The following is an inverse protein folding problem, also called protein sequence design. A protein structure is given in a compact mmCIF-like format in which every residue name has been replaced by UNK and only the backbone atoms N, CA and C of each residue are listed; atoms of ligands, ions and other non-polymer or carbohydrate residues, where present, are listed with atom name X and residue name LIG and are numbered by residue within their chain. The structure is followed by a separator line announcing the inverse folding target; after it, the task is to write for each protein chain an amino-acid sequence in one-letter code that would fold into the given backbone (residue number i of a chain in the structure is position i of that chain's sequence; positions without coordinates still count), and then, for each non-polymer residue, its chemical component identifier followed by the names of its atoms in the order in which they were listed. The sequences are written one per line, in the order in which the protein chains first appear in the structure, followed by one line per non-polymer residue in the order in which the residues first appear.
data_IF_055936518414
#
_entry.id   IF_055936518414
#
_cell.length_a   1.000
_cell.length_b   1.000
_cell.length_c   1.000
_cell.angle_alpha   90.00
_cell.angle_beta   90.00
_cell.angle_gamma   90.00
#
_symmetry.space_group_name_H-M   'P 1'
#
loop_
_entity.id
_entity.type
_entity.pdbx_description
1 polymer ?
#
# COMPACT_ATOMS: atom_id res chain seq x y z
N UNK A 1 -0.12 -17.88 -6.17
CA UNK A 1 1.04 -17.76 -4.78
C UNK A 1 1.95 -16.55 -4.91
N UNK A 2 1.93 -16.23 -3.52
CA UNK A 2 2.27 -14.71 -2.98
C UNK A 2 3.69 -15.16 -2.48
N UNK A 3 4.19 -14.19 -1.99
CA UNK A 3 5.47 -14.01 -1.52
C UNK A 3 5.42 -14.58 0.32
N UNK A 4 3.94 -14.35 0.74
CA UNK A 4 3.08 -14.91 2.15
C UNK A 4 2.16 -15.73 2.38
N UNK A 5 1.74 -15.52 0.90
CA UNK A 5 0.35 -16.71 1.02
C UNK A 5 0.38 -17.65 -0.16
N UNK A 6 -0.50 -18.42 0.11
CA UNK A 6 -0.81 -19.71 -0.79
C UNK A 6 -2.36 -19.28 -1.42
N UNK A 7 -2.37 -18.96 -2.60
CA UNK A 7 -3.76 -18.49 -3.23
C UNK A 7 -4.71 -19.81 -4.02
N UNK A 8 -5.86 -20.39 -3.48
CA UNK A 8 -6.40 -21.60 -3.99
C UNK A 8 -7.74 -20.71 -5.00
N UNK A 9 -8.03 -21.21 -5.91
CA UNK A 9 -8.93 -20.45 -6.89
C UNK A 9 -10.10 -22.28 -7.21
N UNK A 10 -10.98 -21.82 -7.06
CA UNK A 10 -12.01 -22.55 -7.07
C UNK A 10 -13.41 -21.85 -7.58
N UNK A 11 -13.89 -21.98 -8.67
CA UNK A 11 -14.64 -21.31 -9.66
C UNK A 11 -14.96 -19.74 -9.29
N UNK A 12 -16.01 -19.04 -8.36
CA UNK A 12 -15.99 -17.35 -8.73
C UNK A 12 -15.46 -17.23 -7.20
N UNK A 13 -14.70 -18.53 -6.29
CA UNK A 13 -13.97 -17.98 -5.13
C UNK A 13 -11.84 -17.90 -4.74
N UNK A 14 -11.72 -17.76 -4.60
CA UNK A 14 -10.21 -17.53 -4.18
C UNK A 14 -9.99 -17.34 -2.55
N UNK A 15 -9.42 -18.73 -2.30
CA UNK A 15 -9.08 -19.26 -0.97
C UNK A 15 -7.39 -18.36 -0.97
N UNK A 16 -7.60 -17.80 0.28
CA UNK A 16 -6.01 -17.47 0.71
C UNK A 16 -5.25 -18.47 1.86
N UNK A 17 -4.53 -18.37 1.99
CA UNK A 17 -3.61 -19.29 3.68
C UNK A 17 -2.66 -18.60 3.65
N UNK A 18 -1.75 -18.75 4.38
CA UNK A 18 -0.26 -18.31 5.26
C UNK A 18 0.31 -18.90 4.84
N UNK A 19 1.35 -18.51 4.27
CA UNK A 19 3.03 -19.31 4.03
C UNK A 19 3.14 -19.27 5.91
N UNK A 20 3.51 -20.81 6.02
CA UNK A 20 4.23 -21.09 7.60
C UNK A 20 5.40 -20.09 7.70
N UNK A 21 5.55 -19.54 8.58
CA UNK A 21 6.89 -18.62 8.89
C UNK A 21 6.66 -17.98 10.54
N UNK A 22 8.09 -17.05 10.74
CA UNK A 22 7.89 -17.40 12.18
C UNK A 22 6.83 -15.98 12.75
N UNK A 23 6.21 -15.42 11.90
CA UNK A 23 4.98 -14.40 11.94
C UNK A 23 4.04 -15.58 12.50
N UNK A 24 3.96 -16.46 11.90
CA UNK A 24 2.85 -17.09 12.69
C UNK A 24 2.82 -18.82 12.85
N UNK A 25 3.44 -18.55 14.50
CA UNK A 25 3.73 -19.77 15.19
C UNK A 25 2.54 -20.90 15.43
N UNK A 26 1.63 -20.29 15.83
CA UNK A 26 0.20 -20.98 16.04
C UNK A 26 -0.93 -21.21 14.96
N UNK A 27 -1.85 -21.96 15.22
CA UNK A 27 -2.99 -21.85 14.66
C UNK A 27 -4.11 -20.53 15.13
N UNK A 28 -3.88 -20.06 16.12
CA UNK A 28 -4.55 -19.29 17.04
C UNK A 28 -4.07 -17.92 16.30
N UNK A 29 -2.90 -18.05 16.22
CA UNK A 29 -2.11 -16.49 15.85
C UNK A 29 -2.62 -16.51 13.97
N UNK A 30 -2.77 -17.36 13.47
CA UNK A 30 -3.03 -17.62 12.22
C UNK A 30 -4.81 -17.25 11.78
N UNK A 31 -5.24 -17.48 12.65
CA UNK A 31 -6.70 -17.38 12.85
C UNK A 31 -6.94 -15.98 13.33
N UNK A 32 -6.17 -15.58 14.26
CA UNK A 32 -6.52 -14.05 14.48
C UNK A 32 -5.88 -12.89 13.52
N UNK A 33 -5.38 -13.19 12.62
CA UNK A 33 -4.79 -12.45 11.48
C UNK A 33 -5.56 -12.68 10.47
N UNK A 34 -5.91 -13.91 9.81
CA UNK A 34 -6.88 -13.99 8.89
C UNK A 34 -8.20 -13.17 9.09
N UNK A 35 -8.49 -12.80 10.57
CA UNK A 35 -9.88 -12.18 11.20
C UNK A 35 -9.47 -10.63 10.51
N UNK A 36 -8.33 -10.25 10.95
CA UNK A 36 -7.95 -9.00 10.81
C UNK A 36 -7.49 -8.36 9.47
N UNK A 37 -7.24 -9.50 9.01
CA UNK A 37 -7.25 -9.30 7.40
C UNK A 37 -8.96 -8.73 6.84
N UNK A 38 -9.51 -9.58 7.23
CA UNK A 38 -10.74 -10.09 6.42
C UNK A 38 -11.51 -8.15 7.13
N UNK A 39 -11.34 -7.96 8.46
CA UNK A 39 -12.11 -6.62 9.01
C UNK A 39 -11.35 -5.64 8.48
N UNK A 40 -10.42 -5.17 7.74
CA UNK A 40 -9.85 -4.44 7.45
C UNK A 40 -10.10 -4.45 5.36
N UNK A 41 -10.05 -5.60 5.03
CA UNK A 41 -10.79 -5.42 3.37
C UNK A 41 -11.95 -4.93 3.48
N UNK A 42 -12.85 -6.03 4.93
CA UNK A 42 -14.08 -5.29 4.34
C UNK A 42 -14.78 -3.42 4.71
N UNK A 43 -13.85 -3.22 5.27
CA UNK A 43 -13.52 -1.94 5.35
C UNK A 43 -13.47 -0.85 4.58
N UNK A 44 -12.65 -1.36 3.39
CA UNK A 44 -12.05 -0.57 2.30
C UNK A 44 -12.94 -1.17 1.29
N UNK A 45 -14.51 -2.40 1.60
CA UNK A 45 -15.24 -3.16 0.30
C UNK A 45 -16.45 -4.08 1.03
N UNK A 46 -17.06 -2.69 1.50
CA UNK A 46 -18.43 -3.23 2.66
C UNK A 46 -19.36 -4.14 2.50
N UNK A 47 -19.50 -4.17 0.51
CA UNK A 47 -20.42 -4.92 0.00
C UNK A 47 -19.55 -6.07 -0.25
N UNK A 48 -18.14 -6.39 -0.15
CA UNK A 48 -17.42 -7.74 -0.70
C UNK A 48 -17.47 -8.85 0.29
N UNK A 49 -18.07 -10.11 -0.54
CA UNK A 49 -17.54 -11.81 0.03
C UNK A 49 -16.72 -11.60 0.59
N UNK A 50 -16.08 -12.01 1.89
CA UNK A 50 -15.63 -12.15 2.24
C UNK A 50 -15.24 -12.98 4.06
N UNK A 51 -15.14 -13.79 3.69
CA UNK A 51 -14.69 -15.09 5.20
C UNK A 51 -13.95 -15.75 5.62
N UNK A 52 -13.50 -16.02 6.62
CA UNK A 52 -12.80 -16.53 7.46
C UNK A 52 -13.31 -18.33 7.59
N UNK A 53 -12.65 -19.04 7.26
CA UNK A 53 -12.56 -20.32 7.23
C UNK A 53 -11.56 -21.60 7.45
N UNK A 54 -12.00 -22.27 8.30
CA UNK A 54 -11.20 -23.19 9.16
C UNK A 54 -10.72 -23.99 7.26
N UNK A 55 -9.34 -24.91 7.44
CA UNK A 55 -9.02 -25.77 6.88
C UNK A 55 -9.21 -26.88 7.53
N UNK A 56 -10.13 -27.77 7.35
CA UNK A 56 -9.93 -29.15 7.93
C UNK A 56 -9.45 -30.16 7.61
N UNK A 57 -8.81 -31.11 8.10
CA UNK A 57 -8.07 -32.49 7.57
C UNK A 57 -9.40 -33.62 8.29
N UNK A 58 -9.73 -34.68 7.22
CA UNK A 58 -10.01 -36.01 7.58
C UNK A 58 -9.99 -37.27 6.82
N UNK A 59 -9.05 -37.75 7.38
CA UNK A 59 -9.26 -39.06 6.90
C UNK A 59 -7.82 -38.85 5.10
N UNK A 60 -7.39 -37.83 5.91
CA UNK A 60 -6.36 -37.53 4.16
C UNK A 60 -6.79 -36.55 3.58
N UNK A 61 -7.87 -36.41 3.25
CA UNK A 61 -8.84 -35.49 2.50
C UNK A 61 -9.24 -34.03 3.23
N UNK A 62 -8.52 -32.66 2.40
CA UNK A 62 -8.81 -31.59 2.99
C UNK A 62 -9.63 -30.67 2.47
N UNK A 63 -10.32 -29.75 3.45
CA UNK A 63 -11.40 -29.07 3.33
C UNK A 63 -11.46 -27.76 3.52
N UNK A 64 -11.74 -26.77 3.21
CA UNK A 64 -12.15 -25.42 2.88
C UNK A 64 -13.37 -25.01 3.82
N UNK A 65 -13.72 -24.90 4.99
CA UNK A 65 -14.84 -24.60 5.99
C UNK A 65 -15.20 -26.26 6.52
N UNK A 66 -16.57 -26.28 6.84
CA UNK A 66 -17.26 -27.17 7.31
C UNK A 66 -17.27 -27.68 8.93
N UNK A 67 -17.11 -28.80 9.48
CA UNK A 67 -17.53 -28.97 10.72
C UNK A 67 -16.67 -30.24 11.27
N UNK A 68 -16.24 -31.04 10.31
CA UNK A 68 -15.56 -32.46 10.53
C UNK A 68 -13.96 -32.32 10.52
N UNK A 69 -13.37 -33.17 11.11
CA UNK A 69 -11.94 -33.27 11.34
C UNK A 69 -11.18 -32.25 12.28
N UNK A 70 -10.27 -32.29 11.93
CA UNK A 70 -9.01 -31.72 12.58
C UNK A 70 -8.90 -30.50 11.81
N UNK A 71 -8.89 -28.92 12.66
CA UNK A 71 -8.73 -27.52 11.78
C UNK A 71 -6.86 -27.64 12.03
N UNK A 72 -6.44 -27.57 10.71
CA UNK A 72 -4.85 -27.73 10.54
C UNK A 72 -4.54 -26.31 10.05
N UNK A 73 -5.20 -25.30 9.62
CA UNK A 73 -5.15 -23.94 9.16
C UNK A 73 -6.20 -23.62 8.91
N UNK A 74 -6.02 -22.03 8.73
CA UNK A 74 -7.23 -21.32 8.53
C UNK A 74 -7.09 -20.14 7.14
N UNK A 75 -8.16 -19.98 6.48
CA UNK A 75 -8.00 -19.52 4.61
C UNK A 75 -8.81 -18.14 5.00
N UNK A 76 -8.66 -17.18 4.10
CA UNK A 76 -9.79 -16.15 3.81
C UNK A 76 -9.57 -16.39 2.55
N UNK A 77 -11.44 -16.71 2.49
CA UNK A 77 -12.39 -16.91 1.13
C UNK A 77 -12.84 -15.65 1.24
N UNK A 78 -12.64 -15.50 -0.62
CA UNK A 78 -13.23 -14.03 -0.88
C UNK A 78 -13.38 -14.19 -2.44
N UNK A 79 -14.45 -13.41 -2.82
CA UNK A 79 -14.61 -13.86 -4.39
C UNK A 79 -13.83 -13.34 -5.22
N UNK A 80 -13.48 -13.98 -6.40
CA UNK A 80 -12.27 -14.23 -6.99
C UNK A 80 -12.62 -12.56 -7.97
N UNK A 81 -11.27 -11.90 -7.57
CA UNK A 81 -11.67 -10.87 -9.02
C UNK A 81 -10.98 -10.80 -10.36
N UNK A 82 -11.72 -10.93 -11.58
CA UNK A 82 -10.56 -10.59 -12.75
C UNK A 82 -9.85 -9.95 -13.35
N UNK A 83 -8.64 -10.69 -13.23
CA UNK A 83 -7.01 -9.92 -13.79
C UNK A 83 -7.62 -8.82 -14.59
N UNK A 84 -8.07 -8.71 -15.29
CA UNK A 84 -8.65 -7.93 -16.42
C UNK A 84 -9.44 -6.84 -15.82
N UNK A 85 -9.89 -6.89 -14.96
CA UNK A 85 -10.28 -6.04 -14.13
C UNK A 85 -9.01 -4.83 -13.11
N UNK A 86 -7.92 -5.46 -12.96
CA UNK A 86 -7.16 -4.87 -12.10
C UNK A 86 -6.07 -3.83 -12.96
N UNK A 87 -6.43 -2.32 -12.12
CA UNK A 87 -6.10 -1.36 -12.75
C UNK A 87 -4.56 -1.35 -13.67
N UNK A 88 -3.76 -2.07 -13.08
CA UNK A 88 -2.76 -1.72 -13.82
C UNK A 88 -2.32 -2.90 -15.13
N UNK A 89 -3.14 -3.54 -15.30
CA UNK A 89 -3.59 -4.33 -16.54
C UNK A 89 -4.01 -3.71 -17.69
N UNK A 90 -5.13 -2.71 -16.69
CA UNK A 90 -5.81 -1.36 -17.45
C UNK A 90 -5.15 -0.35 -17.86
N UNK A 91 -3.66 -0.10 -17.11
CA UNK A 91 -3.55 1.35 -17.20
C UNK A 91 -2.52 0.51 -18.39
N UNK A 92 -1.77 -0.39 -18.54
CA UNK A 92 -1.45 -1.13 -19.54
C UNK A 92 -1.66 -1.20 -21.15
N UNK A 93 -3.01 -1.24 -20.73
CA UNK A 93 -3.76 -1.52 -22.00
C UNK A 93 -4.38 0.24 -22.76
N UNK A 94 -3.98 1.33 -22.19
CA UNK A 94 -4.80 2.69 -22.19
C UNK A 94 -6.20 2.27 -21.96
N UNK A 95 -6.80 1.63 -21.40
CA UNK A 95 -7.85 1.44 -20.81
C UNK A 95 -8.99 2.30 -20.17
N UNK A 96 -7.65 3.53 -19.23
CA UNK A 96 -8.42 3.72 -17.88
C UNK A 96 -8.77 5.37 -18.47
N UNK A 97 -9.69 5.64 -17.89
CA UNK A 97 -10.48 7.45 -18.29
C UNK A 97 -9.93 8.17 -16.83
N UNK A 98 -10.16 9.74 -17.29
CA UNK A 98 -10.42 10.43 -16.43
C UNK A 98 -10.95 10.57 -15.08
N UNK A 99 -12.40 10.10 -15.52
CA UNK A 99 -13.59 9.67 -15.24
C UNK A 99 -14.02 8.54 -14.01
N UNK A 100 -12.64 7.12 -14.17
CA UNK A 100 -12.08 6.05 -13.16
C UNK A 100 -11.35 6.99 -12.60
N UNK A 101 -10.52 7.42 -13.02
CA UNK A 101 -9.73 8.20 -11.49
C UNK A 101 -10.50 9.11 -10.37
N UNK A 102 -11.54 9.79 -11.44
CA UNK A 102 -12.59 10.35 -10.20
C UNK A 102 -13.35 9.40 -9.14
N UNK A 103 -13.41 8.25 -9.90
CA UNK A 103 -14.01 7.09 -9.08
C UNK A 103 -13.26 6.81 -8.14
N UNK A 104 -12.19 6.36 -8.41
CA UNK A 104 -10.97 5.71 -7.28
C UNK A 104 -10.83 6.70 -6.17
N UNK A 105 -10.85 8.31 -6.99
CA UNK A 105 -10.15 9.33 -5.91
C UNK A 105 -11.38 9.42 -4.76
N UNK A 106 -12.71 9.49 -5.33
CA UNK A 106 -13.77 10.03 -4.18
C UNK A 106 -13.99 8.13 -3.19
N UNK A 107 -13.65 7.21 -3.92
CA UNK A 107 -13.67 5.95 -2.84
C UNK A 107 -12.51 6.15 -2.03
N UNK A 108 -11.38 6.50 -2.17
CA UNK A 108 -10.10 6.56 -1.13
C UNK A 108 -10.19 7.09 -0.46
N UNK A 109 -11.04 8.77 -0.63
CA UNK A 109 -11.24 9.44 0.18
C UNK A 109 -12.33 9.58 1.31
N UNK A 110 -13.51 8.98 0.84
CA UNK A 110 -14.62 8.24 1.87
C UNK A 110 -14.18 7.57 2.55
N UNK A 111 -13.32 6.44 2.24
CA UNK A 111 -13.04 5.59 2.97
C UNK A 111 -11.56 6.11 4.25
N UNK A 112 -11.43 7.27 4.01
CA UNK A 112 -9.85 8.11 4.52
C UNK A 112 -11.31 8.33 6.10
N UNK A 113 -12.19 9.07 5.10
CA UNK A 113 -12.92 10.67 5.80
C UNK A 113 -13.69 9.69 7.54
N UNK A 114 -14.02 8.03 7.04
CA UNK A 114 -14.26 7.06 8.01
C UNK A 114 -13.73 6.58 8.70
N UNK A 115 -12.10 6.69 8.77
CA UNK A 115 -11.43 5.67 9.29
C UNK A 115 -10.13 6.39 9.90
N UNK A 116 -10.42 7.53 10.74
CA UNK A 116 -9.12 8.14 11.51
C UNK A 116 -8.92 7.54 12.61
N UNK A 117 -7.92 7.16 12.53
CA UNK A 117 -6.48 6.86 13.56
C UNK A 117 -7.03 7.49 15.05
N UNK A 118 -7.01 6.85 16.36
CA UNK A 118 -7.22 7.50 17.33
C UNK A 118 -6.35 7.51 18.27
N UNK A 119 -6.26 8.45 19.43
CA UNK A 119 -5.25 8.19 20.76
C UNK A 119 -3.90 7.94 19.92
N UNK A 120 -3.20 6.95 20.87
CA UNK A 120 -1.33 6.81 20.57
C UNK A 120 -1.29 6.03 19.59
N UNK A 121 -2.09 5.67 18.45
CA UNK A 121 -2.28 5.18 17.25
C UNK A 121 -1.94 5.88 16.27
N UNK A 122 -2.89 7.24 16.32
CA UNK A 122 -2.55 9.07 15.52
C UNK A 122 -1.21 9.58 15.92
N UNK A 123 -0.51 9.21 17.04
CA UNK A 123 1.19 9.58 17.31
C UNK A 123 1.69 9.11 16.48
N UNK A 124 1.48 7.96 15.14
CA UNK A 124 2.55 7.72 14.15
C UNK A 124 2.51 8.50 12.77
N UNK A 125 1.21 9.59 13.13
CA UNK A 125 1.81 10.90 12.02
C UNK A 125 2.89 12.17 12.96
N UNK A 126 3.49 11.86 13.61
CA UNK A 126 4.22 12.66 14.56
C UNK A 126 5.41 12.73 13.50
N UNK A 127 6.10 14.27 13.45
CA UNK A 127 6.75 13.85 12.66
C UNK A 127 8.94 12.99 12.88
N UNK A 128 8.60 12.66 14.42
CA UNK A 128 9.79 11.62 14.90
C UNK A 128 9.23 10.65 14.26
N UNK A 129 8.15 9.85 14.30
CA UNK A 129 8.33 8.85 13.92
C UNK A 129 7.81 8.31 12.33
N UNK A 130 8.28 9.11 11.27
CA UNK A 130 7.89 9.33 9.77
C UNK A 130 9.29 9.44 9.72
N UNK A 131 10.39 10.70 10.59
CA UNK A 131 11.82 10.52 9.99
C UNK A 131 12.21 9.23 10.13
N UNK A 132 11.91 8.09 11.46
CA UNK A 132 12.32 7.09 11.75
C UNK A 132 12.02 6.43 10.37
N UNK A 133 10.78 6.19 10.02
CA UNK A 133 10.91 5.62 8.66
C UNK A 133 11.61 5.77 7.47
N UNK A 134 11.83 7.06 7.25
CA UNK A 134 12.72 7.82 6.20
C UNK A 134 14.23 7.21 6.31
N UNK A 135 14.68 7.25 7.51
CA UNK A 135 16.31 7.03 8.23
C UNK A 135 16.27 5.48 8.12
N UNK A 136 15.33 4.24 8.21
CA UNK A 136 15.38 3.09 7.89
C UNK A 136 15.48 2.66 6.65
N UNK A 137 14.10 3.00 5.52
CA UNK A 137 14.52 3.07 4.27
C UNK A 137 15.80 3.63 3.62
N UNK A 138 16.41 4.33 4.17
CA UNK A 138 17.52 5.21 3.56
C UNK A 138 18.85 4.34 3.87
N UNK A 139 18.49 3.82 5.11
CA UNK A 139 19.63 2.62 5.77
C UNK A 139 19.81 1.44 4.92
N UNK A 140 18.64 0.78 4.50
CA UNK A 140 18.19 -0.57 4.07
C UNK A 140 18.70 -0.41 2.65
N UNK A 141 18.65 1.02 1.80
CA UNK A 141 19.54 1.22 0.58
C UNK A 141 20.30 1.28 0.39
N UNK A 142 21.45 1.62 1.23
CA UNK A 142 23.05 0.98 1.64
C UNK A 142 23.47 0.35 1.34
N UNK A 143 22.19 -1.56 1.42
CA UNK A 143 22.56 -2.52 0.92
C UNK A 143 23.15 -2.81 -0.48
N UNK A 144 22.48 -1.87 -1.38
CA UNK A 144 21.89 -1.92 -2.84
C UNK A 144 22.81 -0.67 -3.72
N UNK A 145 23.90 -0.42 -2.58
CA UNK A 145 24.53 0.93 -3.19
C UNK A 145 25.93 0.81 -4.84
N UNK A 146 26.36 -0.72 -4.42
CA UNK A 146 27.45 -1.14 -5.66
C UNK A 146 26.89 -1.06 -7.35
N UNK A 147 25.68 -1.23 -7.68
CA UNK A 147 24.96 -1.50 -9.02
C UNK A 147 24.53 0.23 -8.99
N UNK A 148 23.61 0.92 -8.78
CA UNK A 148 22.73 1.77 -8.91
C UNK A 148 22.34 3.12 -8.37
N UNK A 149 23.12 3.32 -6.89
CA UNK A 149 23.00 4.51 -6.26
C UNK A 149 24.52 5.45 -5.65
N UNK A 150 24.35 6.04 -5.90
CA UNK A 150 25.86 6.83 -5.01
C UNK A 150 25.70 7.49 -4.01
N UNK A 151 26.58 7.74 -3.23
CA UNK A 151 26.44 8.75 -2.00
C UNK A 151 25.69 10.06 -2.30
N UNK A 152 26.20 10.80 -3.13
CA UNK A 152 25.49 12.19 -3.62
C UNK A 152 24.29 11.95 -3.82
N UNK A 153 23.82 11.38 -4.50
CA UNK A 153 22.19 10.58 -5.00
C UNK A 153 21.35 10.34 -4.02
N UNK A 154 22.08 9.82 -3.10
CA UNK A 154 21.35 9.63 -1.74
C UNK A 154 21.08 10.61 -0.77
N UNK A 155 22.25 11.62 -0.64
CA UNK A 155 22.07 12.98 -0.08
C UNK A 155 21.21 13.90 -0.81
N UNK A 156 21.12 14.11 -2.22
CA UNK A 156 19.67 14.88 -3.07
C UNK A 156 18.81 14.62 -2.64
N UNK A 157 18.24 13.28 -1.98
CA UNK A 157 16.86 12.65 -1.16
C UNK A 157 17.17 13.11 -0.20
N UNK A 158 18.18 12.24 0.76
CA UNK A 158 17.93 12.64 2.31
C UNK A 158 17.85 14.30 2.91
N UNK A 159 18.50 14.98 2.32
CA UNK A 159 18.52 16.58 3.36
C UNK A 159 17.29 17.09 2.73
N UNK A 160 16.49 17.12 1.69
CA UNK A 160 15.09 17.79 1.43
C UNK A 160 14.06 17.01 2.57
N UNK A 161 14.40 15.61 2.52
CA UNK A 161 13.24 14.96 3.57
C UNK A 161 13.41 15.48 5.05
N UNK A 162 14.70 15.03 5.82
CA UNK A 162 14.69 15.84 6.87
C UNK A 162 14.94 17.37 6.79
N UNK A 163 15.11 17.97 6.59
CA UNK A 163 14.69 19.67 6.05
C UNK A 163 13.30 19.73 6.10
N UNK A 164 12.49 19.92 5.71
CA UNK A 164 11.34 19.47 5.60
C UNK A 164 10.45 19.02 6.81
N UNK A 165 11.26 17.54 7.18
CA UNK A 165 10.35 17.20 7.98
C UNK A 165 10.86 18.47 9.78
N UNK A 166 12.15 18.92 10.53
CA UNK A 166 12.50 19.74 10.78
C UNK A 166 12.17 21.29 10.90
N UNK A 167 11.77 21.85 9.61
CA UNK A 167 11.39 22.58 9.66
C UNK A 167 9.22 22.74 9.75
N UNK A 168 9.11 21.89 9.53
CA UNK A 168 7.28 21.73 9.17
C UNK A 168 6.74 21.13 10.37
N UNK A 169 7.32 20.60 11.29
CA UNK A 169 7.18 19.97 12.88
C UNK A 169 5.44 20.39 13.02
N UNK A 170 5.43 21.62 13.16
CA UNK A 170 3.78 21.81 12.71
C UNK A 170 2.78 21.62 12.36
N UNK A 171 3.56 21.55 11.28
CA UNK A 171 2.35 20.97 9.58
C UNK A 171 2.01 19.60 10.28
N UNK A 172 2.96 18.67 10.34
CA UNK A 172 2.65 17.24 10.77
C UNK A 172 1.83 17.34 12.02
N UNK A 173 1.60 18.09 13.36
CA UNK A 173 1.25 17.70 13.97
C UNK A 173 -0.20 18.15 14.35
N UNK A 174 -0.45 19.01 13.37
CA UNK A 174 -1.72 20.08 12.66
C UNK A 174 -2.49 18.63 12.23
N UNK A 175 -1.69 18.11 10.92
CA UNK A 175 -2.24 17.02 9.83
C UNK A 175 -3.06 15.97 11.38
N UNK A 176 -2.46 15.48 11.76
CA UNK A 176 -2.49 14.40 12.97
C UNK A 176 -3.47 14.97 14.13
N UNK A 177 -3.99 16.62 14.20
CA UNK A 177 -5.26 16.58 15.06
C UNK A 177 -6.31 16.83 14.21
N UNK A 178 -5.91 17.37 13.08
CA UNK A 178 -7.16 17.03 11.76
C UNK A 178 -7.57 16.33 11.29
N UNK A 179 -7.30 14.59 12.05
CA UNK A 179 -7.64 13.54 11.58
C UNK A 179 -7.24 13.08 10.35
N UNK A 180 -5.84 13.52 9.78
CA UNK A 180 -5.42 13.21 8.59
C UNK A 180 -4.34 12.07 8.73
N UNK A 181 -4.41 11.56 9.87
CA UNK A 181 -4.21 10.05 10.01
C UNK A 181 -5.30 9.47 10.39
N UNK A 182 -5.17 7.97 9.61
CA UNK A 182 -5.80 7.24 9.12
C UNK A 182 -5.79 5.90 9.53
N UNK A 183 -6.33 4.56 9.22
CA UNK A 183 -6.25 3.13 9.74
C UNK A 183 -6.69 3.31 7.70
N UNK A 184 -5.34 3.64 6.99
CA UNK A 184 -5.60 3.41 5.74
C UNK A 184 -5.35 1.97 4.72
N UNK A 185 -4.81 1.98 3.65
CA UNK A 185 -4.45 0.82 2.81
C UNK A 185 -2.96 0.48 3.09
N UNK A 186 -2.23 1.84 2.94
CA UNK A 186 -0.24 1.59 3.12
C UNK A 186 -0.20 1.14 1.89
N UNK A 187 -0.79 0.56 0.66
CA UNK A 187 -0.11 0.38 -0.78
C UNK A 187 -1.45 0.51 -1.81
N UNK A 188 -1.79 1.75 -2.21
CA UNK A 188 -2.67 1.66 -2.82
C UNK A 188 -2.14 1.52 -4.74
N UNK A 189 -1.21 0.47 -4.85
CA UNK A 189 -0.87 0.26 -6.19
C UNK A 189 -1.87 0.02 -7.36
N UNK A 190 -1.61 0.03 -8.58
CA UNK A 190 -2.54 -0.49 -9.39
C UNK A 190 -2.51 -1.77 -9.24
N UNK A 191 -2.13 -2.96 -9.11
CA UNK A 191 -2.19 -4.10 -8.73
C UNK A 191 -3.53 -4.50 -7.92
N UNK A 192 -3.30 -3.21 -6.42
CA UNK A 192 -4.11 -3.45 -5.78
C UNK A 192 -5.50 -2.91 -5.71
N UNK A 193 -5.64 -2.42 -6.84
CA UNK A 193 -6.79 -1.76 -7.12
C UNK A 193 -7.61 -2.47 -8.44
N UNK A 194 -8.83 -2.87 -8.48
CA UNK A 194 -9.58 -3.45 -9.15
C UNK A 194 -10.69 -2.46 -9.76
N UNK A 195 -11.15 -2.34 -10.91
CA UNK A 195 -12.26 -1.45 -11.69
C UNK A 195 -13.12 -2.63 -12.59
N UNK A 196 -14.11 -2.70 -12.22
CA UNK A 196 -14.93 -3.22 -13.30
C UNK A 196 -16.28 -2.18 -13.50
N UNK A 197 -16.82 -1.65 -14.17
CA UNK A 197 -17.49 -0.31 -14.91
C UNK A 197 -17.40 0.50 -13.90
N UNK A 198 -18.14 1.18 -13.21
CA UNK A 198 -18.38 2.35 -11.82
C UNK A 198 -17.45 1.52 -10.74
N UNK A 199 -17.36 0.03 -10.48
CA UNK A 199 -17.71 -0.29 -9.19
C UNK A 199 -15.47 -0.71 -8.78
N UNK A 200 -14.91 0.08 -8.21
CA UNK A 200 -13.99 -0.02 -7.35
C UNK A 200 -14.09 -1.00 -6.23
N UNK A 201 -12.90 -2.14 -6.46
CA UNK A 201 -12.05 -3.20 -5.11
C UNK A 201 -11.39 -2.36 -5.00
N UNK A 202 -10.28 -2.87 -3.35
CA UNK A 202 -9.46 -2.78 -3.33
C UNK A 202 -9.14 -3.89 -2.61
N UNK A 203 -8.05 -4.85 -2.80
CA UNK A 203 -7.46 -5.95 -2.02
C UNK A 203 -6.19 -5.30 -0.91
N UNK A 204 -6.44 -6.20 -0.06
CA UNK A 204 -6.00 -5.97 1.43
C UNK A 204 -4.03 -6.33 0.64
N UNK A 205 -3.10 -5.60 0.65
CA UNK A 205 -1.95 -5.56 0.57
C UNK A 205 -1.84 -6.66 1.85
N UNK A 206 -0.91 -7.62 0.79
CA UNK A 206 -0.31 -9.03 1.93
C UNK A 206 0.46 -9.01 3.32
N UNK A 207 1.04 -7.67 3.50
CA UNK A 207 1.47 -8.23 4.91
C UNK A 207 0.66 -6.90 5.86
N UNK A 208 -0.47 -6.44 5.92
CA UNK A 208 -1.29 -5.62 6.99
C UNK A 208 -0.99 -5.95 8.42
N UNK A 209 -0.01 -5.56 8.82
CA UNK A 209 0.11 -5.88 10.31
C UNK A 209 -1.04 -4.42 10.57
N UNK A 210 -2.20 -4.57 11.77
CA UNK A 210 -2.54 -3.18 11.92
C UNK A 210 -1.37 -1.66 12.73
N UNK A 211 -0.49 -1.92 12.95
CA UNK A 211 0.72 -0.72 12.90
C UNK A 211 1.05 -0.31 11.78
N UNK A 212 1.02 -0.76 10.43
CA UNK A 212 1.61 -0.75 9.15
C UNK A 212 0.36 0.09 8.07
N UNK A 213 -1.18 0.03 9.05
CA UNK A 213 -2.04 0.15 8.37
C UNK A 213 -2.04 2.17 8.81
N UNK A 214 -1.22 2.71 10.23
CA UNK A 214 -1.75 3.42 10.80
C UNK A 214 -0.62 4.49 10.03
N UNK A 215 -1.55 5.81 8.85
CA UNK A 215 -0.24 6.07 8.08
C UNK A 215 -1.00 7.68 8.34
N UNK A 216 -0.42 8.99 7.45
CA UNK A 216 -1.08 10.11 6.83
C UNK A 216 -1.33 9.73 5.33
N UNK A 217 -2.72 10.46 5.37
CA UNK A 217 -3.37 9.74 4.13
C UNK A 217 -2.69 10.32 2.83
N UNK A 218 -1.52 11.19 2.88
CA UNK A 218 -0.63 11.70 1.86
C UNK A 218 -0.14 10.42 1.35
N UNK A 219 0.37 9.47 2.03
CA UNK A 219 1.38 8.38 2.31
C UNK A 219 0.43 7.16 1.02
N UNK A 220 -1.09 7.18 1.19
CA UNK A 220 -1.84 6.17 0.39
C UNK A 220 -2.14 7.00 -0.93
N UNK A 221 -2.52 8.59 -0.73
CA UNK A 221 -2.22 9.44 -2.26
C UNK A 221 -1.23 8.99 -2.88
N UNK A 222 0.07 8.93 -2.12
CA UNK A 222 1.20 9.02 -2.80
C UNK A 222 1.39 7.85 -3.32
N UNK A 223 1.05 6.76 -2.87
CA UNK A 223 1.09 5.65 -3.59
C UNK A 223 0.92 4.92 -4.84
N UNK A 224 -0.71 5.83 -5.11
CA UNK A 224 -0.94 5.72 -6.59
C UNK A 224 -0.23 6.83 -7.57
N UNK A 225 0.04 8.05 -7.07
CA UNK A 225 0.29 9.13 -7.63
C UNK A 225 1.85 8.67 -8.40
N UNK A 226 2.92 7.96 -7.49
CA UNK A 226 4.17 7.59 -7.53
C UNK A 226 3.95 6.59 -8.56
N UNK A 227 2.91 5.41 -8.57
CA UNK A 227 3.00 5.16 -9.95
C UNK A 227 2.45 5.59 -11.44
N UNK A 228 1.54 6.39 -11.25
CA UNK A 228 0.80 7.07 -12.49
C UNK A 228 1.79 8.03 -13.11
N UNK A 229 2.62 8.55 -12.45
CA UNK A 229 4.14 9.52 -12.47
C UNK A 229 5.38 8.27 -13.31
N UNK A 230 5.30 7.31 -12.54
CA UNK A 230 6.35 6.07 -13.52
C UNK A 230 5.48 5.83 -14.91
N UNK A 231 4.48 5.60 -14.79
CA UNK A 231 3.92 5.20 -16.34
C UNK A 231 3.70 6.45 -17.22
N UNK A 232 4.25 8.05 -16.62
CA UNK A 232 4.20 9.24 -17.49
C UNK A 232 2.10 9.38 -18.04
N UNK A 233 1.46 8.96 -16.91
CA UNK A 233 0.26 9.17 -16.98
C UNK A 233 -0.55 10.32 -16.38
N UNK A 234 -0.07 11.09 -16.79
CA UNK A 234 -0.14 12.86 -16.01
C UNK A 234 -1.11 13.26 -15.96
N UNK A 235 -2.44 13.30 -17.21
CA UNK A 235 -3.69 14.11 -16.77
C UNK A 235 -4.34 12.79 -15.98
N UNK A 236 -3.81 11.84 -15.59
CA UNK A 236 -4.83 10.62 -15.01
C UNK A 236 -4.46 11.08 -13.18
N UNK A 237 -3.13 11.07 -13.33
CA UNK A 237 -2.94 12.16 -12.02
C UNK A 237 -3.46 13.77 -11.43
N UNK A 238 -3.52 14.27 -12.44
CA UNK A 238 -3.87 15.51 -12.14
C UNK A 238 -5.26 15.44 -11.83
N UNK A 239 -6.13 14.37 -12.45
CA UNK A 239 -7.39 14.23 -12.33
C UNK A 239 -7.98 13.40 -10.58
N UNK A 240 -6.64 12.34 -10.60
CA UNK A 240 -7.06 12.04 -9.20
C UNK A 240 -7.05 12.79 -7.89
N UNK A 241 -5.58 13.54 -7.82
CA UNK A 241 -5.59 14.39 -7.08
C UNK A 241 -6.30 15.41 -6.45
N UNK A 242 -6.57 16.29 -7.86
CA UNK A 242 -7.97 17.30 -8.22
C UNK A 242 -9.23 17.03 -7.34
N UNK A 243 -9.87 15.50 -7.74
CA UNK A 243 -10.96 14.67 -7.40
C UNK A 243 -10.86 14.55 -5.71
N UNK A 244 -9.39 13.55 -5.13
CA UNK A 244 -8.86 13.72 -3.54
C UNK A 244 -9.32 14.72 -2.85
N UNK A 245 -8.86 16.31 -3.63
CA UNK A 245 -8.85 17.26 -2.57
C UNK A 245 -10.26 17.90 -2.66
N UNK A 246 -10.51 17.80 -3.32
CA UNK A 246 -12.41 18.10 -3.89
C UNK A 246 -13.30 17.55 -2.31
N UNK A 247 -13.10 16.36 -2.31
CA UNK A 247 -13.71 15.32 -1.40
C UNK A 247 -13.54 15.50 -0.07
N UNK A 248 -11.91 15.59 0.24
CA UNK A 248 -11.18 15.54 1.48
C UNK A 248 -10.97 17.02 2.14
N UNK A 249 -10.84 17.93 0.93
CA UNK A 249 -11.24 19.61 1.58
C UNK A 249 -9.75 20.00 1.98
N UNK A 250 -8.84 18.76 2.06
CA UNK A 250 -7.47 18.86 2.87
C UNK A 250 -6.31 19.55 2.27
N UNK A 251 -6.65 20.77 2.70
CA UNK A 251 -5.84 22.23 2.04
C UNK A 251 -3.97 21.99 2.58
N UNK A 252 -3.40 21.21 3.16
CA UNK A 252 -2.22 20.97 3.26
C UNK A 252 -1.93 19.85 2.62
N UNK A 253 -2.39 19.08 2.05
CA UNK A 253 -1.95 17.59 1.17
C UNK A 253 -0.95 18.15 0.15
N UNK A 254 -1.06 19.20 -0.69
CA UNK A 254 0.13 19.40 -1.70
C UNK A 254 1.29 19.61 -1.19
N UNK A 255 1.21 20.28 -0.33
CA UNK A 255 2.83 20.66 0.51
C UNK A 255 3.59 18.89 0.78
N UNK A 256 2.66 17.87 1.57
CA UNK A 256 3.18 16.96 1.78
C UNK A 256 3.16 16.01 0.96
N UNK A 257 2.53 16.41 -0.79
CA UNK A 257 2.37 15.40 -1.56
C UNK A 257 4.27 15.13 -2.36
N UNK A 258 5.05 15.92 -2.36
CA UNK A 258 6.09 15.58 -2.66
C UNK A 258 7.15 14.93 -1.61
N UNK A 259 6.80 15.54 -0.21
CA UNK A 259 7.33 14.50 0.12
C UNK A 259 7.09 12.60 0.53
N UNK A 260 5.36 12.75 0.42
CA UNK A 260 5.53 11.34 0.32
C UNK A 260 5.61 10.66 -0.69
N UNK A 261 5.42 11.28 -1.98
CA UNK A 261 6.07 10.83 -2.86
C UNK A 261 7.31 10.51 -3.01
N UNK A 262 8.37 11.00 -2.70
CA UNK A 262 9.78 10.68 -2.10
C UNK A 262 9.57 9.68 -1.36
N UNK A 263 8.90 9.37 -0.36
CA UNK A 263 8.96 8.08 0.34
C UNK A 263 8.27 7.03 -0.09
N UNK A 264 7.09 7.45 -0.91
CA UNK A 264 6.68 6.13 -1.43
C UNK A 264 8.22 5.49 -2.62
N UNK A 265 8.20 6.93 -3.54
CA UNK A 265 9.42 6.30 -4.79
C UNK A 265 10.24 5.11 -4.05
N UNK A 266 11.13 5.83 -3.01
CA UNK A 266 11.71 4.86 -2.05
C UNK A 266 11.43 3.71 -1.87
N UNK A 267 10.65 3.72 -0.83
CA UNK A 267 9.99 2.25 -0.58
C UNK A 267 9.64 0.98 -1.63
N UNK A 268 9.41 1.69 -2.70
CA UNK A 268 9.30 0.88 -4.01
C UNK A 268 10.22 0.41 -4.83
N UNK A 269 11.14 1.24 -5.01
CA UNK A 269 12.73 1.13 -5.02
C UNK A 269 13.54 0.31 -4.08
N UNK A 270 12.97 0.26 -2.64
CA UNK A 270 13.68 -0.78 -2.14
C UNK A 270 13.22 -2.17 -1.98
N UNK A 271 11.99 -2.18 -2.42
CA UNK A 271 11.29 -3.63 -2.57
C UNK A 271 11.38 -3.83 -3.87
N UNK A 272 11.60 -3.16 -4.69
CA UNK A 272 12.04 -3.78 -6.24
C UNK A 272 13.41 -4.88 -6.19
N UNK A 273 14.56 -3.86 -5.58
CA UNK A 273 15.69 -4.45 -5.16
C UNK A 273 15.67 -5.81 -4.31
N UNK A 274 14.57 -5.75 -3.29
CA UNK A 274 14.57 -7.20 -2.57
C UNK A 274 14.31 -8.28 -3.50
N UNK A 275 12.94 -8.05 -4.63
CA UNK A 275 12.58 -8.89 -5.32
C UNK A 275 13.75 -9.36 -6.27
N UNK A 276 14.60 -8.60 -6.52
CA UNK A 276 15.26 -8.57 -7.61
C UNK A 276 16.08 -9.72 -7.17
N UNK A 277 16.83 -9.50 -5.84
CA UNK A 277 17.79 -10.68 -5.35
C UNK A 277 17.00 -11.85 -5.25
N UNK A 278 15.85 -11.92 -4.59
CA UNK A 278 14.82 -12.95 -4.42
C UNK A 278 14.76 -14.15 -5.41
N UNK A 279 14.00 -13.14 -6.75
CA UNK A 279 13.52 -14.01 -7.86
C UNK A 279 15.04 -14.20 -8.78
N UNK A 280 16.32 -13.77 -8.22
CA UNK A 280 17.47 -13.56 -9.62
C UNK A 280 16.83 -13.09 -10.77
N UNK A 281 15.66 -12.06 -11.07
CA UNK A 281 15.51 -11.13 -12.24
C UNK A 281 16.19 -9.97 -12.43
N UNK A 282 17.14 -10.04 -12.75
CA UNK A 282 18.10 -8.66 -13.00
C UNK A 282 17.24 -7.65 -14.06
N UNK A 283 16.42 -8.02 -14.91
CA UNK A 283 15.16 -6.96 -15.07
C UNK A 283 14.83 -5.70 -14.30
N UNK A 284 14.74 -6.52 -13.18
CA UNK A 284 14.04 -5.29 -12.07
C UNK A 284 15.01 -4.48 -11.56
N UNK A 285 15.91 -4.45 -12.13
CA UNK A 285 17.16 -3.60 -11.97
C UNK A 285 16.80 -1.91 -12.23
N UNK A 286 16.36 -2.13 -14.00
CA UNK A 286 15.95 -1.09 -14.29
C UNK A 286 15.04 -0.37 -13.73
N UNK A 287 13.39 -1.09 -13.02
CA UNK A 287 12.20 -0.64 -12.76
C UNK A 287 12.94 -0.28 -11.23
N UNK A 288 13.76 -0.71 -10.40
CA UNK A 288 14.31 0.07 -8.86
C UNK A 288 14.82 1.60 -9.36
N UNK A 289 15.61 1.43 -10.65
CA UNK A 289 16.48 2.94 -10.93
C UNK A 289 15.17 3.73 -11.43
N UNK A 290 13.79 3.49 -11.99
CA UNK A 290 13.18 4.26 -12.57
C UNK A 290 12.42 5.07 -10.92
N UNK A 291 11.81 4.05 -9.65
CA UNK A 291 11.72 4.23 -8.54
C UNK A 291 12.62 5.36 -7.85
N UNK A 292 14.08 5.00 -8.03
CA UNK A 292 15.12 6.22 -7.41
C UNK A 292 14.94 7.30 -8.40
N UNK A 293 15.01 7.57 -9.40
CA UNK A 293 14.97 9.09 -10.31
C UNK A 293 13.53 9.82 -10.02
N UNK A 294 12.46 8.82 -10.01
CA UNK A 294 11.07 9.32 -9.25
C UNK A 294 11.40 10.57 -7.95
N UNK A 295 12.28 9.22 -7.04
CA UNK A 295 12.38 9.71 -5.57
C UNK A 295 13.44 11.28 -5.64
N UNK A 296 14.32 11.35 -6.32
CA UNK A 296 15.31 12.38 -6.72
C UNK A 296 14.52 13.39 -7.51
N UNK A 297 13.48 13.29 -8.06
CA UNK A 297 12.70 14.09 -9.04
C UNK A 297 11.73 14.88 -7.70
N UNK A 298 10.91 13.81 -6.73
CA UNK A 298 10.08 14.54 -5.64
C UNK A 298 10.58 15.12 -4.81
N UNK A 299 11.89 14.84 -4.54
CA UNK A 299 12.71 15.18 -3.78
C UNK A 299 13.42 16.88 -4.25
N UNK A 300 13.44 16.95 -5.48
CA UNK A 300 13.36 18.57 -5.50
C UNK A 300 11.92 19.58 -5.56
N UNK A 301 11.12 18.45 -5.67
CA UNK A 301 9.61 19.59 -5.34
C UNK A 301 9.25 19.84 -3.75
N UNK A 302 10.00 19.11 -2.93
CA UNK A 302 9.89 19.47 -1.70
C UNK A 302 10.03 21.13 -1.23
N UNK A 303 8.76 21.53 -0.76
CA UNK A 303 9.37 23.16 -0.52
C UNK A 303 9.79 23.74 0.16
N UNK A 304 10.67 24.73 -0.27
CA UNK A 304 11.97 24.81 1.06
C UNK A 304 10.92 26.00 1.78
N UNK A 305 11.54 26.35 2.74
CA UNK A 305 11.09 27.19 3.56
C UNK A 305 12.07 28.40 3.14
#
# INVERSE_FOLDING_TARGET
ETTTSYLFKADDWLYKVKKMGNEYPTLAVKEAFCREECLLSQRFNPNWALEVLPVNENNGDIKFGGTGGTTIEYALKMEALPDQWQLAQLLDKNKITTNNMVGIATKIAEIHAISPAKDKEAETGKPGPFRAQCDDLLFQLKRYFEASLTQPILDMIRHPLEKYIDDNKSLFNKRMRNGRIVLGHGAFLPEHIFLNQDVVRFISPQEIHKKLAVLDVANDVSSLTVELSRLGKAELLDSFVKQYLEISKDKDLLKMLPVYQTYCALKQGVKTCELKVAQKDESLGTLAMDYFNLAVRFSREIPRN
#
